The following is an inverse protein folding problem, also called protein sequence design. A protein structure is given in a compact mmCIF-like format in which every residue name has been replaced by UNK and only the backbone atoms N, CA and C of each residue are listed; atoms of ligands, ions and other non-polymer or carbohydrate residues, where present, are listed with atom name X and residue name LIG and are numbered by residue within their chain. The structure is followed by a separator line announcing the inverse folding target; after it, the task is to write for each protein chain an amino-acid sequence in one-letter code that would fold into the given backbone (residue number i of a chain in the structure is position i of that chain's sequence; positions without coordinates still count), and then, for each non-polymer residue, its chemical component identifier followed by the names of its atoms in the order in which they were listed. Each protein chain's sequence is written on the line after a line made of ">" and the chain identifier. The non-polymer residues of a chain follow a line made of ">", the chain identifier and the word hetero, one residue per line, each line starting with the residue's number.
data_IF_136446828872
#
_entry.id   IF_136446828872
#
_cell.length_a   1.000
_cell.length_b   1.000
_cell.length_c   1.000
_cell.angle_alpha   90.00
_cell.angle_beta   90.00
_cell.angle_gamma   90.00
#
_symmetry.space_group_name_H-M   'P 1'
#
loop_
_entity.id
_entity.type
_entity.pdbx_description
1 polymer ?
#
# COMPACT_ATOMS: atom_id res chain seq x y z
N UNK A 1 6.53 5.04 42.68
CA UNK A 1 6.78 6.51 41.67
C UNK A 1 7.23 6.18 40.34
N UNK A 2 6.22 4.76 39.90
CA UNK A 2 6.36 4.32 38.71
C UNK A 2 5.06 3.97 38.15
N UNK A 3 3.97 4.34 38.27
CA UNK A 3 2.55 4.00 37.44
C UNK A 3 2.28 4.54 36.80
N UNK A 4 2.34 6.06 36.94
CA UNK A 4 1.85 7.33 35.86
C UNK A 4 2.14 7.47 34.42
N UNK A 5 3.58 7.03 34.18
CA UNK A 5 4.10 6.53 32.58
C UNK A 5 3.17 5.58 32.23
N UNK A 6 3.18 4.69 32.39
CA UNK A 6 3.09 3.58 31.79
C UNK A 6 1.28 3.50 31.19
N UNK A 7 0.65 4.26 31.99
CA UNK A 7 -0.67 4.65 31.63
C UNK A 7 -0.98 5.17 30.20
N UNK A 8 -0.15 6.36 30.42
CA UNK A 8 -0.18 7.75 29.34
C UNK A 8 0.25 6.86 28.00
N UNK A 9 1.34 5.60 28.06
CA UNK A 9 1.79 5.60 26.82
C UNK A 9 0.45 4.17 26.42
N UNK A 10 -0.29 3.60 27.09
CA UNK A 10 -0.72 2.55 26.81
C UNK A 10 -2.39 3.55 26.08
N UNK A 11 -3.00 4.40 26.36
CA UNK A 11 -3.97 5.37 25.98
C UNK A 11 -3.00 5.57 24.49
N UNK A 12 -2.05 6.14 24.76
CA UNK A 12 -1.21 6.70 23.07
C UNK A 12 -1.95 5.70 22.00
N UNK A 13 -1.33 4.40 22.70
CA UNK A 13 -1.03 3.06 22.05
C UNK A 13 -2.39 2.73 21.37
N UNK A 14 -3.77 2.96 21.41
CA UNK A 14 -4.80 2.00 21.41
C UNK A 14 -5.43 2.68 20.23
N UNK A 15 -6.19 1.60 19.22
CA UNK A 15 -6.48 2.17 18.23
C UNK A 15 -8.26 2.97 18.36
N UNK A 16 -7.60 4.21 17.20
CA UNK A 16 -8.87 4.99 17.55
C UNK A 16 -9.99 5.07 16.72
N UNK A 17 -11.09 5.73 16.92
CA UNK A 17 -11.99 5.62 15.88
C UNK A 17 -11.67 7.03 15.16
N UNK A 18 -11.93 7.07 13.78
CA UNK A 18 -11.70 8.25 13.02
C UNK A 18 -12.41 8.11 12.41
N UNK A 19 -13.39 9.58 12.27
CA UNK A 19 -14.75 9.74 11.96
C UNK A 19 -14.28 9.66 10.12
N UNK A 20 -13.30 10.88 10.47
CA UNK A 20 -12.81 10.94 8.87
C UNK A 20 -12.18 10.13 7.67
N UNK A 21 -12.25 8.36 8.44
CA UNK A 21 -12.44 7.51 7.53
C UNK A 21 -13.40 7.28 6.76
N UNK A 22 -14.39 7.26 7.74
CA UNK A 22 -15.45 6.98 7.55
C UNK A 22 -16.45 8.35 5.98
N UNK A 23 -15.70 8.93 6.58
CA UNK A 23 -16.50 10.54 5.49
C UNK A 23 -15.65 10.19 3.93
N UNK A 24 -14.05 9.81 4.29
CA UNK A 24 -13.39 9.76 3.15
C UNK A 24 -13.75 8.67 2.41
N UNK A 25 -14.70 7.30 3.06
CA UNK A 25 -14.52 5.88 2.46
C UNK A 25 -16.11 6.10 1.41
N UNK A 26 -17.25 7.13 2.39
CA UNK A 26 -18.78 7.03 2.20
C UNK A 26 -18.69 8.29 0.53
N UNK A 27 -17.62 8.89 0.61
CA UNK A 27 -17.83 9.95 -0.60
C UNK A 27 -16.36 10.35 -1.40
N UNK A 28 -16.65 8.99 -2.44
CA UNK A 28 -15.51 8.83 -3.36
C UNK A 28 -15.70 10.01 -4.27
N UNK A 29 -14.93 10.83 -4.35
CA UNK A 29 -14.55 12.12 -5.38
C UNK A 29 -14.52 11.30 -6.72
N UNK A 30 -14.53 10.30 -7.23
CA UNK A 30 -14.54 9.85 -8.58
C UNK A 30 -16.18 9.42 -8.93
N UNK A 31 -16.86 9.73 -8.12
CA UNK A 31 -18.40 9.70 -8.79
C UNK A 31 -19.04 10.47 -9.46
N UNK A 32 -17.91 11.79 -8.95
CA UNK A 32 -18.25 13.13 -9.37
C UNK A 32 -17.91 13.38 -10.62
N UNK A 33 -16.86 12.97 -11.37
CA UNK A 33 -15.50 13.56 -12.05
C UNK A 33 -16.00 13.21 -13.57
N UNK A 34 -15.73 14.05 -14.36
CA UNK A 34 -16.14 13.50 -15.84
C UNK A 34 -14.51 12.65 -16.23
N UNK A 35 -14.21 11.68 -17.26
CA UNK A 35 -13.12 10.81 -17.34
C UNK A 35 -12.03 11.84 -18.10
N UNK A 36 -12.59 12.96 -18.65
CA UNK A 36 -10.82 13.73 -18.77
C UNK A 36 -10.46 14.85 -17.73
N UNK A 37 -11.36 15.29 -16.47
CA UNK A 37 -11.41 15.49 -15.54
C UNK A 37 -9.97 14.39 -14.50
N UNK A 38 -10.51 13.05 -14.38
CA UNK A 38 -9.65 11.92 -13.93
C UNK A 38 -9.01 11.82 -14.46
N UNK A 39 -8.75 11.42 -16.08
CA UNK A 39 -7.20 11.29 -16.41
C UNK A 39 -5.91 12.36 -16.73
N UNK A 40 -6.52 13.92 -16.48
CA UNK A 40 -5.67 15.09 -15.99
C UNK A 40 -4.72 15.05 -14.79
N UNK A 41 -5.14 13.63 -13.63
CA UNK A 41 -4.78 13.79 -12.76
C UNK A 41 -4.17 12.40 -12.04
N UNK A 42 -3.98 11.76 -13.40
CA UNK A 42 -3.13 10.78 -13.68
C UNK A 42 -2.06 11.07 -14.49
N UNK A 43 -2.32 11.52 -15.59
CA UNK A 43 -1.38 11.93 -16.66
C UNK A 43 -0.73 13.35 -16.68
N UNK A 44 0.13 13.55 -15.83
CA UNK A 44 0.72 15.03 -15.31
C UNK A 44 2.25 14.55 -16.23
N UNK A 45 3.03 15.81 -17.29
CA UNK A 45 4.13 15.77 -17.52
C UNK A 45 4.86 15.84 -16.20
N UNK A 46 4.75 16.14 -15.13
CA UNK A 46 5.67 15.93 -13.80
C UNK A 46 5.84 14.39 -13.35
N UNK A 47 4.55 13.89 -13.80
CA UNK A 47 4.13 11.93 -13.05
C UNK A 47 5.47 11.45 -14.46
N UNK A 48 5.02 11.79 -15.40
CA UNK A 48 5.90 11.55 -16.36
C UNK A 48 7.30 11.63 -16.19
N UNK A 49 8.13 12.56 -16.12
CA UNK A 49 8.77 12.93 -15.70
C UNK A 49 9.67 11.89 -14.52
N UNK A 50 9.34 11.92 -13.43
CA UNK A 50 9.46 11.38 -12.57
C UNK A 50 9.53 9.82 -12.85
N UNK A 51 8.89 9.55 -13.31
CA UNK A 51 8.79 8.00 -14.18
C UNK A 51 9.97 7.49 -15.24
N UNK A 52 10.48 8.24 -15.98
CA UNK A 52 11.42 8.23 -16.41
C UNK A 52 12.48 8.19 -15.36
N UNK A 53 12.70 9.00 -14.91
CA UNK A 53 14.03 9.12 -13.61
C UNK A 53 14.06 7.77 -12.80
N UNK A 54 12.74 7.62 -12.42
CA UNK A 54 12.46 6.39 -11.55
C UNK A 54 13.06 5.12 -12.30
N UNK A 55 12.83 5.06 -13.77
CA UNK A 55 12.83 3.66 -14.46
C UNK A 55 14.78 3.73 -14.57
N UNK A 56 14.89 5.02 -15.14
CA UNK A 56 16.38 5.26 -14.68
C UNK A 56 17.38 4.99 -13.49
N UNK A 57 16.64 5.37 -12.55
CA UNK A 57 17.23 4.99 -11.06
C UNK A 57 17.47 3.50 -10.70
N UNK A 58 16.00 2.45 -10.98
CA UNK A 58 16.16 1.57 -10.58
C UNK A 58 15.92 0.69 -11.66
N UNK A 59 16.97 0.43 -13.01
CA UNK A 59 16.89 -0.07 -13.68
C UNK A 59 16.86 -1.49 -13.97
N UNK A 60 17.82 -1.61 -13.19
CA UNK A 60 18.56 -3.17 -12.33
C UNK A 60 17.22 -4.05 -12.56
N UNK A 61 16.86 -3.66 -11.32
CA UNK A 61 16.16 -4.03 -10.64
C UNK A 61 14.42 -4.46 -11.47
N UNK A 62 14.11 -3.70 -12.34
CA UNK A 62 13.07 -3.62 -12.92
C UNK A 62 13.39 -4.65 -14.60
N UNK A 63 14.61 -4.32 -14.94
CA UNK A 63 14.46 -5.48 -16.05
C UNK A 63 14.62 -6.88 -15.41
N UNK A 64 15.20 -6.82 -14.41
CA UNK A 64 14.81 -8.28 -13.60
C UNK A 64 13.35 -8.62 -13.13
N UNK A 65 12.86 -8.09 -12.46
CA UNK A 65 11.28 -7.77 -12.16
C UNK A 65 10.77 -8.25 -14.32
N UNK A 66 10.88 -7.36 -14.97
CA UNK A 66 10.65 -7.64 -16.37
C UNK A 66 10.77 -8.89 -16.59
N UNK A 67 12.20 -9.84 -16.83
CA UNK A 67 12.47 -10.92 -17.21
C UNK A 67 11.68 -12.23 -16.60
N UNK A 68 12.04 -11.81 -15.04
CA UNK A 68 11.03 -12.77 -13.83
C UNK A 68 9.62 -13.13 -14.21
N UNK A 69 9.04 -12.29 -14.39
CA UNK A 69 7.08 -12.10 -14.33
C UNK A 69 6.28 -11.89 -15.72
N UNK A 70 7.34 -11.27 -16.24
CA UNK A 70 6.47 -11.14 -17.62
C UNK A 70 5.96 -9.97 -17.73
N UNK A 71 6.43 -8.86 -16.52
CA UNK A 71 5.22 -7.74 -16.57
C UNK A 71 6.76 -6.57 -17.24
N UNK A 72 6.04 -5.71 -18.07
CA UNK A 72 7.00 -4.58 -18.41
C UNK A 72 7.55 -3.43 -16.95
N UNK A 73 8.99 -3.15 -17.36
CA UNK A 73 8.65 -1.87 -16.59
C UNK A 73 8.11 -0.89 -16.08
N UNK A 74 7.70 -0.64 -17.66
CA UNK A 74 6.88 0.65 -17.80
C UNK A 74 5.24 0.44 -16.70
N UNK A 75 4.80 -0.83 -17.51
CA UNK A 75 3.46 -1.39 -16.43
C UNK A 75 3.86 -0.90 -14.94
N UNK A 76 4.60 -1.92 -13.98
CA UNK A 76 5.55 -1.68 -12.60
C UNK A 76 5.84 -0.45 -12.14
N UNK A 77 6.49 0.96 -12.87
CA UNK A 77 6.81 2.06 -13.05
C UNK A 77 5.88 3.11 -12.59
N UNK A 78 4.29 2.54 -13.89
CA UNK A 78 3.13 3.54 -13.71
C UNK A 78 2.13 3.19 -12.54
N UNK A 79 2.23 1.81 -12.11
CA UNK A 79 1.50 1.67 -10.92
C UNK A 79 2.34 2.15 -9.49
N UNK A 80 3.31 2.04 -9.20
CA UNK A 80 3.91 2.89 -8.26
C UNK A 80 4.22 4.67 -8.60
N UNK A 81 3.96 5.04 -9.51
CA UNK A 81 3.50 6.28 -10.12
C UNK A 81 2.47 7.09 -9.32
N UNK A 82 1.30 5.99 -9.88
CA UNK A 82 -0.52 6.36 -9.57
C UNK A 82 -0.48 5.97 -8.05
N UNK A 83 -0.45 5.10 -7.42
CA UNK A 83 -0.57 4.68 -6.24
C UNK A 83 0.32 5.45 -5.09
N UNK A 84 1.58 5.83 -5.32
CA UNK A 84 2.02 6.72 -4.36
C UNK A 84 3.04 7.93 -4.80
N UNK A 85 3.18 8.49 -5.98
CA UNK A 85 4.24 8.90 -6.44
C UNK A 85 5.37 9.03 -6.33
N UNK A 86 5.73 7.05 -6.41
CA UNK A 86 6.97 7.03 -6.97
C UNK A 86 7.39 6.89 -5.25
N UNK A 87 6.66 6.30 -4.15
CA UNK A 87 7.04 6.55 -2.47
C UNK A 87 6.79 7.52 -2.17
N UNK A 88 6.55 8.37 -2.73
CA UNK A 88 6.59 10.11 -2.15
C UNK A 88 4.84 9.99 -1.19
N UNK A 89 4.01 9.20 -1.59
CA UNK A 89 2.97 9.55 -0.48
C UNK A 89 2.20 8.27 -0.30
N UNK A 90 2.89 7.94 0.95
CA UNK A 90 2.91 6.41 1.29
C UNK A 90 1.39 6.38 2.25
N UNK A 91 0.66 7.45 2.41
CA UNK A 91 -0.56 7.30 3.51
C UNK A 91 -0.16 8.06 4.80
N UNK A 92 -1.31 8.62 5.62
CA UNK A 92 -0.80 8.88 7.01
C UNK A 92 -2.11 8.51 7.92
N UNK A 93 -2.44 7.73 7.56
CA UNK A 93 -3.44 6.95 9.10
C UNK A 93 -2.43 5.96 9.53
N UNK A 94 -2.70 5.55 10.77
CA UNK A 94 -2.21 4.56 11.95
C UNK A 94 -2.85 3.63 10.71
N UNK A 95 -2.77 2.25 10.18
CA UNK A 95 -3.31 1.07 9.61
C UNK A 95 -4.34 0.37 10.52
N UNK A 96 -3.97 0.57 11.95
CA UNK A 96 -5.01 -0.55 12.78
C UNK A 96 -6.36 0.95 13.14
N UNK A 97 -5.93 2.37 13.31
CA UNK A 97 -7.25 2.91 13.02
C UNK A 97 -8.10 2.54 11.92
N UNK A 98 -7.63 2.48 11.04
CA UNK A 98 -8.31 2.70 9.50
C UNK A 98 -9.36 1.11 9.36
N UNK A 99 -8.55 0.16 9.86
CA UNK A 99 -9.23 -0.83 9.86
C UNK A 99 -10.01 -1.23 10.58
N UNK A 100 -9.70 -0.77 12.16
CA UNK A 100 -10.32 -1.17 13.15
C UNK A 100 -11.85 -0.05 13.13
N UNK A 101 -11.49 0.88 12.50
CA UNK A 101 -12.84 2.15 11.87
C UNK A 101 -13.63 1.73 10.97
N UNK A 102 -12.86 1.14 9.96
CA UNK A 102 -13.90 0.34 9.07
C UNK A 102 -14.56 -0.66 9.21
N UNK A 103 -14.09 -1.78 9.96
CA UNK A 103 -14.70 -2.78 10.57
C UNK A 103 -15.11 -3.09 11.79
N UNK A 104 -15.48 -2.00 12.41
CA UNK A 104 -16.58 -1.99 13.67
C UNK A 104 -17.52 -0.70 13.27
N UNK A 105 -17.57 0.55 12.65
CA UNK A 105 -18.48 1.79 12.55
C UNK A 105 -18.71 1.67 11.01
N UNK A 106 -18.27 1.26 10.06
CA UNK A 106 -18.82 1.13 8.49
C UNK A 106 -19.45 -0.01 8.34
N UNK A 107 -20.86 -0.65 8.39
CA UNK A 107 -21.60 -1.42 7.96
C UNK A 107 -21.23 -2.31 6.51
N UNK A 108 -21.01 -1.23 5.94
CA UNK A 108 -21.53 -1.74 4.19
C UNK A 108 -20.20 -2.44 4.20
N UNK A 109 -19.39 -2.68 4.65
CA UNK A 109 -17.81 -3.67 4.48
C UNK A 109 -17.14 -4.29 6.16
N UNK A 110 -17.96 -4.21 6.53
CA UNK A 110 -17.28 -4.53 8.28
C UNK A 110 -16.93 -6.24 8.52
N UNK A 111 -17.50 -6.98 7.77
CA UNK A 111 -16.43 -7.84 7.46
C UNK A 111 -15.54 -8.13 7.24
N UNK A 112 -15.10 -7.46 5.36
CA UNK A 112 -14.07 -7.48 5.33
C UNK A 112 -13.15 -6.77 5.57
N UNK A 113 -13.16 -5.47 5.89
CA UNK A 113 -11.90 -5.04 6.97
C UNK A 113 -11.58 -5.63 8.12
N UNK A 114 -12.47 -6.42 9.04
CA UNK A 114 -12.39 -7.28 9.96
C UNK A 114 -11.46 -8.35 9.50
N UNK A 115 -11.76 -8.54 8.69
CA UNK A 115 -10.95 -9.73 8.14
C UNK A 115 -9.19 -9.49 8.10
N UNK A 116 -8.87 -8.18 7.02
CA UNK A 116 -8.35 -7.30 7.03
C UNK A 116 -7.58 -7.26 8.19
N UNK A 117 -8.22 -6.61 8.89
CA UNK A 117 -7.80 -6.14 10.37
C UNK A 117 -7.19 -7.44 11.04
N UNK A 118 -7.61 -8.78 11.00
CA UNK A 118 -6.79 -10.02 11.48
C UNK A 118 -5.27 -10.12 10.78
N UNK A 119 -5.76 -9.97 9.25
CA UNK A 119 -4.61 -10.34 8.80
C UNK A 119 -3.23 -9.12 8.93
N UNK A 120 -3.12 -7.64 9.07
CA UNK A 120 -2.76 -7.21 9.64
C UNK A 120 -2.31 -7.31 11.10
N UNK A 121 -2.81 -8.12 11.93
CA UNK A 121 -2.08 -8.47 13.16
C UNK A 121 -1.16 -9.52 13.20
N UNK A 122 -1.64 -10.27 11.60
CA UNK A 122 -0.29 -11.67 11.36
C UNK A 122 0.56 -10.96 10.74
N UNK A 123 0.55 -9.80 9.65
CA UNK A 123 1.53 -9.53 9.08
C UNK A 123 2.14 -8.64 9.84
N UNK A 124 2.08 -8.17 11.12
CA UNK A 124 3.14 -7.11 11.67
C UNK A 124 3.77 -8.36 12.59
N UNK A 125 3.09 -9.16 13.18
CA UNK A 125 4.10 -10.08 13.91
C UNK A 125 5.12 -10.69 13.06
N UNK A 126 4.74 -11.40 11.42
CA UNK A 126 5.71 -12.16 10.67
C UNK A 126 6.57 -10.81 10.20
N UNK A 127 6.14 -10.24 10.21
CA UNK A 127 7.71 -9.02 9.45
C UNK A 127 8.22 -8.18 10.65
N UNK A 128 7.79 -8.51 12.00
CA UNK A 128 8.75 -7.66 13.29
C UNK A 128 7.71 -6.20 13.19
N UNK A 129 7.01 -5.50 12.98
CA UNK A 129 6.25 -4.29 12.70
C UNK A 129 5.55 -3.61 14.32
N UNK A 130 6.20 -2.47 14.01
CA UNK A 130 5.11 -2.18 15.72
C UNK A 130 3.73 -1.82 15.19
N UNK A 131 2.84 -2.37 15.17
CA UNK A 131 1.29 -2.40 15.00
C UNK A 131 0.83 -1.01 14.73
N UNK A 132 1.30 0.13 15.97
CA UNK A 132 0.79 1.23 16.20
C UNK A 132 1.43 2.11 15.06
N UNK A 133 2.78 1.98 15.02
CA UNK A 133 3.46 2.84 14.06
C UNK A 133 2.60 2.85 12.57
N UNK A 134 2.84 1.64 11.99
CA UNK A 134 2.40 1.63 10.71
C UNK A 134 1.45 2.21 10.20
N UNK A 135 1.73 3.29 8.86
CA UNK A 135 0.82 3.90 8.36
C UNK A 135 0.71 3.66 7.24
N UNK A 136 -0.89 4.08 6.56
CA UNK A 136 -0.99 3.98 5.25
C UNK A 136 -2.27 4.74 4.64
N UNK A 137 -3.13 4.29 3.85
CA UNK A 137 -4.26 4.84 3.19
C UNK A 137 -5.55 4.96 4.57
N UNK A 138 -6.70 5.79 4.44
CA UNK A 138 -7.44 5.33 5.33
C UNK A 138 -8.61 4.33 4.98
N UNK A 139 -8.08 3.74 4.14
CA UNK A 139 -8.95 2.67 3.32
C UNK A 139 -8.04 0.83 3.96
N UNK A 140 -6.60 1.48 4.75
CA UNK A 140 -5.79 0.76 5.33
C UNK A 140 -4.80 0.41 4.31
N UNK A 141 -4.41 0.54 3.18
CA UNK A 141 -3.59 0.27 2.22
C UNK A 141 -2.15 0.86 2.27
N UNK A 142 -1.08 -0.06 1.81
CA UNK A 142 0.31 0.19 2.55
C UNK A 142 1.23 0.14 1.63
N UNK A 143 2.47 0.57 2.25
CA UNK A 143 3.69 1.02 1.81
C UNK A 143 3.66 1.50 -0.34
N UNK A 144 4.96 1.29 -1.17
CA UNK A 144 4.88 1.66 -2.22
C UNK A 144 3.73 1.55 -3.62
N UNK A 145 3.41 0.37 -3.13
CA UNK A 145 2.74 -0.26 -4.38
C UNK A 145 0.81 -0.08 -3.36
N UNK A 146 0.88 0.30 -2.35
CA UNK A 146 -0.74 0.31 -1.61
C UNK A 146 -1.25 -1.25 -1.34
N UNK A 147 -0.47 -1.96 -0.75
CA UNK A 147 -0.87 -3.22 -0.60
C UNK A 147 -1.98 -3.31 0.19
N UNK A 148 -3.04 -3.96 0.75
CA UNK A 148 -3.98 -4.52 1.64
C UNK A 148 -3.25 -5.67 2.32
N UNK A 149 -3.78 -5.73 3.65
CA UNK A 149 -3.17 -7.26 4.26
C UNK A 149 -2.97 -8.04 4.07
N UNK A 150 -4.36 -8.45 3.36
CA UNK A 150 -3.93 -9.90 2.96
C UNK A 150 -3.30 -10.08 1.41
N UNK A 151 -3.29 -9.08 0.83
CA UNK A 151 -2.32 -8.92 -0.44
C UNK A 151 -1.26 -8.78 -0.39
N UNK A 152 -0.55 -8.03 0.72
CA UNK A 152 0.84 -8.02 1.21
C UNK A 152 1.33 -9.36 2.12
N UNK A 153 0.25 -10.10 2.82
CA UNK A 153 0.91 -11.65 3.24
C UNK A 153 0.66 -12.41 1.92
N UNK A 154 0.17 -12.36 1.19
CA UNK A 154 0.47 -13.39 0.23
C UNK A 154 0.85 -13.20 -1.03
N UNK A 155 1.20 -11.85 -1.63
CA UNK A 155 2.09 -11.54 -3.15
C UNK A 155 3.03 -10.81 -2.39
N UNK A 156 3.40 -10.20 -1.18
CA UNK A 156 5.19 -9.21 -1.32
C UNK A 156 6.05 -10.45 -1.04
N UNK A 157 6.68 -10.11 -1.81
CA UNK A 157 8.00 -11.01 -1.66
C UNK A 157 9.52 -10.16 -1.66
N UNK A 158 10.30 -10.68 -0.72
CA UNK A 158 12.11 -9.86 -0.69
C UNK A 158 12.40 -10.25 -1.77
N UNK A 159 12.69 -9.19 -2.60
CA UNK A 159 13.57 -9.11 -3.98
C UNK A 159 14.37 -8.36 -4.36
N UNK A 160 15.51 -8.01 -3.00
CA UNK A 160 16.41 -7.75 -2.94
C UNK A 160 17.37 -8.79 -2.29
N UNK A 161 16.62 -9.53 -1.65
CA UNK A 161 17.53 -10.88 -0.63
C UNK A 161 17.79 -10.55 0.46
N UNK A 162 17.79 -9.59 1.33
CA UNK A 162 18.48 -9.25 2.32
C UNK A 162 17.43 -9.75 3.69
N UNK A 163 16.84 -11.10 3.17
CA UNK A 163 15.80 -11.74 4.22
C UNK A 163 14.20 -11.36 5.05
N UNK A 164 14.17 -10.47 4.43
CA UNK A 164 13.09 -9.43 5.00
C UNK A 164 12.36 -9.01 3.76
N UNK A 165 11.00 -8.72 4.05
CA UNK A 165 9.63 -8.37 2.95
C UNK A 165 9.69 -6.48 3.61
N UNK A 166 9.99 -5.70 3.15
CA UNK A 166 9.88 -4.24 3.03
C UNK A 166 9.20 -3.31 2.33
N UNK A 167 7.92 -3.27 2.12
CA UNK A 167 7.28 -2.98 0.92
C UNK A 167 7.14 -0.96 1.46
N UNK A 168 7.66 -0.59 2.67
CA UNK A 168 7.73 0.95 3.22
C UNK A 168 8.87 1.61 2.76
N UNK A 169 9.91 0.62 2.81
CA UNK A 169 11.33 1.42 2.20
C UNK A 169 12.24 1.29 1.39
N UNK A 170 12.19 -0.62 1.33
CA UNK A 170 12.93 -1.23 -0.14
C UNK A 170 12.03 -1.04 -1.40
N UNK A 171 12.72 0.26 -2.29
CA UNK A 171 11.99 0.13 -3.62
C UNK A 171 12.18 -1.52 -4.63
N UNK A 172 12.85 -2.06 -4.01
CA UNK A 172 13.12 -3.44 -4.87
C UNK A 172 12.43 -4.33 -4.39
N UNK A 173 11.71 -4.56 -3.01
CA UNK A 173 10.86 -5.13 -2.27
C UNK A 173 9.46 -4.76 -3.45
N UNK A 174 8.96 -3.52 -3.44
CA UNK A 174 8.24 -2.97 -3.89
C UNK A 174 7.72 -3.54 -5.52
N UNK A 175 8.80 -3.43 -6.20
CA UNK A 175 8.89 -3.38 -7.79
C UNK A 175 8.55 -5.34 -7.43
N UNK A 176 9.20 -6.24 -7.12
CA UNK A 176 9.27 -7.08 -7.30
C UNK A 176 7.96 -8.15 -6.97
N UNK A 177 6.81 -7.51 -5.79
CA UNK A 177 6.02 -7.86 -5.24
C UNK A 177 5.09 -7.00 -6.10
N UNK A 178 5.02 -5.79 -6.68
CA UNK A 178 3.45 -5.47 -7.68
C UNK A 178 3.67 -6.25 -9.15
N UNK A 179 4.93 -7.04 -9.35
CA UNK A 179 5.03 -7.81 -10.24
C UNK A 179 4.70 -9.36 -10.27
N UNK A 180 5.08 -9.44 -9.05
CA UNK A 180 4.06 -11.48 -8.65
C UNK A 180 3.11 -10.64 -8.40
N UNK A 181 2.36 -10.27 -8.01
CA UNK A 181 1.04 -9.57 -8.33
C UNK A 181 0.35 -9.68 -9.28
N UNK A 182 0.93 -9.19 -10.03
CA UNK A 182 0.18 -9.31 -11.37
C UNK A 182 0.35 -10.35 -12.12
N UNK A 183 1.63 -11.05 -12.29
CA UNK A 183 1.87 -12.47 -12.26
C UNK A 183 0.69 -13.74 -12.14
N UNK A 184 0.52 -13.76 -10.86
CA UNK A 184 -0.28 -14.29 -10.06
C UNK A 184 -1.91 -14.07 -10.48
N UNK A 185 -2.54 -12.58 -10.18
CA UNK A 185 -3.65 -12.50 -10.99
C UNK A 185 -3.79 -12.49 -12.62
N UNK A 186 -3.07 -13.33 -13.20
CA UNK A 186 -3.36 -13.52 -14.62
C UNK A 186 -2.52 -12.48 -15.80
N UNK A 187 -1.30 -11.69 -15.35
CA UNK A 187 -0.65 -11.05 -15.72
C UNK A 187 0.15 -11.91 -17.45
N UNK A 188 -0.26 -11.82 -18.56
CA UNK A 188 0.18 -12.83 -19.59
C UNK A 188 1.15 -11.73 -20.46
N UNK A 189 2.42 -11.71 -20.83
CA UNK A 189 3.75 -11.35 -21.30
C UNK A 189 3.03 -11.20 -22.59
N UNK A 190 2.81 -9.99 -23.73
CA UNK A 190 2.25 -9.46 -24.79
C UNK A 190 0.65 -9.46 -24.94
N UNK A 191 -0.40 -9.56 -24.06
CA UNK A 191 -1.48 -9.49 -23.78
C UNK A 191 -1.98 -10.80 -24.07
N UNK A 192 -1.63 -12.01 -24.61
CA UNK A 192 -2.00 -13.10 -25.27
C UNK A 192 -2.40 -14.12 -24.02
#
# INVERSE_FOLDING_TARGET
>A
HGTSRGLGDVYKRQAKKQQKIIDSISKPAEFTWTWERYKKLFIEEKRIRNGKKFIKNNLVTLERAEKEFGVPKEIITSILGIETRYGKILGNYRVIDSLTTLGFDYPRRSAFFKDELTKFFLLTRENNLDIYSVKGSYAGAMGYGQFISSSYRAYAIDFDGDSSIDLFNSVDDAIGSIANYLKVHGWKKNGE
#
